data_IF_099887132647
#
_entry.id   IF_099887132647
#
_cell.length_a   1.000
_cell.length_b   1.000
_cell.length_c   1.000
_cell.angle_alpha   90.00
_cell.angle_beta   90.00
_cell.angle_gamma   90.00
#
_symmetry.space_group_name_H-M   'P 1'
#
loop_
_entity.id
_entity.type
_entity.pdbx_description
1 polymer ?
#
# COMPACT_ATOMS: atom_id res chain seq x y z
N UNK A 1 37.18 -65.21 -54.61
CA UNK A 1 36.81 -64.65 -53.82
C UNK A 1 36.99 -63.21 -53.58
N UNK A 2 35.52 -62.29 -53.07
CA UNK A 2 35.37 -61.58 -53.11
C UNK A 2 34.96 -61.11 -51.26
N UNK A 3 35.70 -60.28 -50.81
CA UNK A 3 35.60 -60.05 -49.72
C UNK A 3 34.39 -59.10 -49.19
N UNK A 4 33.71 -59.49 -48.15
CA UNK A 4 32.55 -58.75 -48.01
C UNK A 4 32.77 -57.44 -47.51
N UNK A 5 32.26 -56.52 -46.76
CA UNK A 5 32.64 -55.53 -46.29
C UNK A 5 32.54 -55.37 -45.06
N UNK A 6 33.27 -55.63 -43.63
CA UNK A 6 32.70 -55.82 -42.20
C UNK A 6 31.57 -54.67 -42.23
N UNK A 7 30.70 -54.96 -41.40
CA UNK A 7 29.50 -53.93 -41.16
C UNK A 7 29.82 -53.46 -39.89
N UNK A 8 30.59 -51.92 -39.93
CA UNK A 8 30.39 -50.95 -38.46
C UNK A 8 29.86 -51.49 -37.48
N UNK A 9 29.71 -51.71 -36.48
CA UNK A 9 28.98 -51.83 -35.46
C UNK A 9 28.13 -50.89 -35.11
N UNK A 10 26.85 -51.43 -34.79
CA UNK A 10 25.70 -50.34 -34.27
C UNK A 10 25.72 -50.46 -33.17
N UNK A 11 26.17 -48.97 -33.15
CA UNK A 11 26.12 -47.96 -31.42
C UNK A 11 24.94 -48.36 -30.92
N UNK A 12 24.63 -49.16 -29.56
CA UNK A 12 23.66 -49.26 -28.30
C UNK A 12 23.36 -48.15 -28.49
N UNK A 13 22.16 -47.93 -27.88
CA UNK A 13 20.74 -46.39 -27.30
C UNK A 13 21.88 -45.83 -26.33
N UNK A 14 22.43 -46.76 -25.55
CA UNK A 14 22.90 -46.41 -24.06
C UNK A 14 24.35 -45.32 -24.46
N UNK A 15 25.09 -46.13 -25.53
CA UNK A 15 26.27 -45.75 -26.14
C UNK A 15 26.26 -44.23 -27.16
N UNK A 16 24.70 -44.05 -27.79
CA UNK A 16 24.65 -42.60 -28.36
C UNK A 16 24.48 -42.06 -27.15
N UNK A 17 23.60 -42.46 -26.29
CA UNK A 17 23.18 -40.75 -25.19
C UNK A 17 24.51 -40.47 -24.27
N UNK A 18 25.41 -41.20 -24.08
CA UNK A 18 26.87 -41.51 -23.52
C UNK A 18 26.92 -40.34 -24.12
N UNK A 19 27.57 -40.86 -25.59
CA UNK A 19 28.15 -39.53 -27.03
C UNK A 19 27.38 -38.27 -26.59
N UNK A 20 26.07 -38.15 -26.52
CA UNK A 20 25.32 -37.06 -26.73
C UNK A 20 26.10 -36.22 -25.20
N UNK A 21 25.77 -36.94 -24.09
CA UNK A 21 26.29 -36.13 -22.86
C UNK A 21 27.52 -35.60 -22.49
N UNK A 22 28.26 -36.53 -23.59
CA UNK A 22 29.72 -35.70 -23.61
C UNK A 22 30.25 -34.75 -24.61
N UNK A 23 29.51 -34.71 -25.81
CA UNK A 23 29.26 -33.63 -26.63
C UNK A 23 28.68 -32.39 -26.35
N UNK A 24 27.74 -32.76 -25.44
CA UNK A 24 26.84 -31.27 -24.83
C UNK A 24 27.71 -30.86 -23.60
N UNK A 25 28.83 -31.60 -22.69
CA UNK A 25 29.08 -31.43 -21.71
C UNK A 25 30.65 -30.66 -22.23
N UNK A 26 31.32 -31.07 -23.73
CA UNK A 26 32.13 -30.62 -24.21
C UNK A 26 31.62 -29.20 -25.01
N UNK A 27 30.50 -29.22 -25.65
CA UNK A 27 30.21 -27.84 -25.69
C UNK A 27 29.99 -26.98 -24.94
N UNK A 28 29.41 -27.21 -23.18
CA UNK A 28 29.51 -26.44 -22.59
C UNK A 28 30.59 -25.77 -22.20
N UNK A 29 31.80 -26.04 -22.05
CA UNK A 29 33.09 -25.94 -21.27
C UNK A 29 33.70 -25.15 -23.08
N UNK A 30 33.21 -25.19 -23.91
CA UNK A 30 33.73 -24.30 -25.18
C UNK A 30 33.64 -23.51 -24.81
N UNK A 31 34.80 -22.06 -25.69
CA UNK A 31 34.63 -20.68 -25.69
C UNK A 31 33.24 -20.15 -26.10
N UNK A 32 33.05 -20.51 -27.32
CA UNK A 32 31.60 -20.25 -27.92
C UNK A 32 30.67 -20.53 -26.73
N UNK A 33 30.51 -21.84 -26.07
CA UNK A 33 29.61 -22.04 -24.97
C UNK A 33 29.89 -21.19 -23.76
N UNK A 34 30.75 -20.56 -23.66
CA UNK A 34 31.03 -19.70 -22.10
C UNK A 34 30.88 -18.07 -22.74
N UNK A 35 31.03 -18.09 -23.47
CA UNK A 35 29.90 -16.82 -24.45
C UNK A 35 28.85 -16.60 -24.39
N UNK A 36 28.17 -17.71 -25.04
CA UNK A 36 26.57 -17.66 -24.92
C UNK A 36 26.13 -17.73 -24.10
N UNK A 37 26.66 -18.16 -22.59
CA UNK A 37 26.29 -18.14 -20.88
C UNK A 37 26.36 -17.04 -20.70
N UNK A 38 27.23 -16.12 -20.94
CA UNK A 38 27.85 -14.95 -20.70
C UNK A 38 27.12 -13.63 -21.12
N UNK A 39 26.84 -13.74 -22.63
CA UNK A 39 25.32 -12.91 -23.21
C UNK A 39 24.24 -12.93 -22.95
N UNK A 40 23.35 -14.44 -22.45
CA UNK A 40 22.74 -14.78 -21.71
C UNK A 40 22.50 -14.07 -20.29
N UNK A 41 23.46 -14.23 -19.82
CA UNK A 41 23.49 -13.16 -18.20
C UNK A 41 23.00 -11.63 -18.00
N UNK A 42 23.80 -11.74 -19.11
CA UNK A 42 24.07 -10.05 -19.34
C UNK A 42 22.75 -9.34 -20.27
N UNK A 43 21.91 -10.12 -20.95
CA UNK A 43 20.84 -9.99 -21.93
C UNK A 43 19.51 -9.79 -20.60
N UNK A 44 19.37 -11.09 -19.34
CA UNK A 44 18.90 -11.37 -18.11
C UNK A 44 18.89 -9.75 -17.38
N UNK A 45 20.41 -9.92 -17.35
CA UNK A 45 20.14 -8.59 -15.69
C UNK A 45 19.81 -7.35 -16.62
N UNK A 46 20.56 -7.09 -18.00
CA UNK A 46 19.58 -5.70 -18.63
C UNK A 46 18.14 -5.90 -18.71
N UNK A 47 17.06 -6.84 -18.82
CA UNK A 47 15.73 -6.83 -18.52
C UNK A 47 15.24 -7.06 -17.35
N UNK A 48 16.23 -7.54 -16.32
CA UNK A 48 15.90 -7.07 -15.05
C UNK A 48 16.05 -5.77 -14.65
N UNK A 49 16.67 -5.06 -15.28
CA UNK A 49 17.03 -3.62 -14.71
C UNK A 49 16.61 -2.65 -15.50
N UNK A 50 15.51 -3.02 -16.47
CA UNK A 50 14.77 -2.11 -17.05
C UNK A 50 13.79 -1.41 -16.03
N UNK A 51 12.73 -2.79 -15.23
CA UNK A 51 11.80 -1.97 -14.26
C UNK A 51 12.08 -1.31 -13.36
N UNK A 52 13.91 -1.17 -12.47
CA UNK A 52 14.17 -0.81 -11.76
C UNK A 52 14.27 1.04 -12.34
N UNK A 53 14.68 1.29 -13.49
CA UNK A 53 15.17 2.55 -13.93
C UNK A 53 14.36 3.00 -14.54
N UNK A 54 13.00 2.47 -15.60
CA UNK A 54 12.67 3.33 -16.40
C UNK A 54 10.61 2.34 -16.05
N UNK A 55 9.97 3.48 -16.48
CA UNK A 55 10.04 5.08 -16.92
C UNK A 55 10.19 5.17 -15.70
N UNK A 56 11.12 6.83 -15.89
CA UNK A 56 11.80 7.87 -14.88
C UNK A 56 11.03 8.34 -13.74
N UNK A 57 9.54 8.00 -14.11
CA UNK A 57 8.51 8.67 -13.21
C UNK A 57 7.98 7.29 -12.30
N UNK A 58 7.69 5.85 -12.78
CA UNK A 58 7.43 4.87 -12.16
C UNK A 58 8.11 4.01 -11.85
N UNK A 59 9.37 4.17 -11.70
CA UNK A 59 10.28 2.40 -11.49
C UNK A 59 10.48 2.01 -9.95
N UNK A 60 10.65 1.04 -10.17
CA UNK A 60 10.96 0.40 -8.22
C UNK A 60 11.96 1.02 -7.81
N UNK A 61 13.51 1.87 -8.52
CA UNK A 61 14.01 2.62 -7.47
C UNK A 61 13.15 3.79 -6.94
N UNK A 62 11.94 4.96 -7.77
CA UNK A 62 11.70 5.73 -7.43
C UNK A 62 10.23 5.68 -6.88
N UNK A 63 10.40 4.38 -6.62
CA UNK A 63 9.02 4.04 -5.45
C UNK A 63 9.47 3.09 -4.37
N UNK A 64 10.84 2.90 -4.41
CA UNK A 64 11.08 2.41 -2.82
C UNK A 64 11.14 3.51 -2.04
N UNK A 65 11.53 4.57 -2.31
CA UNK A 65 11.64 6.03 -1.32
C UNK A 65 10.51 6.34 -1.07
N UNK A 66 9.26 5.46 -1.55
CA UNK A 66 7.40 6.26 -1.11
C UNK A 66 6.91 5.14 -1.02
N UNK A 67 6.69 5.13 0.61
CA UNK A 67 5.79 4.60 1.07
C UNK A 67 4.84 3.86 0.83
N UNK A 68 4.43 4.96 0.40
CA UNK A 68 2.59 5.36 -0.24
C UNK A 68 2.33 4.39 -1.44
N UNK A 69 3.34 3.82 -2.30
CA UNK A 69 3.47 2.74 -3.03
C UNK A 69 2.96 1.63 -2.77
N UNK A 70 3.17 1.05 -1.65
CA UNK A 70 3.05 -0.08 -0.93
C UNK A 70 1.64 -0.06 -0.45
N UNK A 71 1.07 1.57 0.19
CA UNK A 71 0.05 2.00 0.84
C UNK A 71 -1.30 1.77 -0.31
N UNK A 72 -0.76 2.27 -1.00
CA UNK A 72 -1.85 2.12 -2.01
C UNK A 72 -1.81 1.60 -3.36
N UNK A 73 -0.87 0.36 -3.18
CA UNK A 73 -1.18 -1.13 -4.04
C UNK A 73 -2.01 -0.84 -5.14
N UNK A 74 -1.11 -0.06 -6.07
CA UNK A 74 -1.56 -0.22 -8.00
C UNK A 74 -2.35 1.07 -8.32
N UNK A 75 -3.17 2.25 -7.25
CA UNK A 75 -3.91 3.11 -7.56
C UNK A 75 -2.77 3.86 -8.42
N UNK A 76 -1.15 3.92 -8.36
CA UNK A 76 -0.74 5.38 -9.31
C UNK A 76 -1.10 6.62 -8.32
N UNK A 77 -1.16 6.75 -7.16
CA UNK A 77 -1.09 7.65 -6.58
C UNK A 77 0.17 8.13 -5.40
N UNK A 78 0.74 9.10 -6.07
CA UNK A 78 1.98 9.37 -5.68
C UNK A 78 1.63 10.59 -4.16
N UNK A 79 1.41 10.20 -3.14
CA UNK A 79 1.66 11.31 -2.16
C UNK A 79 3.14 11.75 -2.03
N UNK A 80 3.08 13.03 -2.07
CA UNK A 80 4.50 13.62 -2.08
C UNK A 80 4.98 13.86 -0.44
N UNK A 81 4.32 13.67 0.58
CA UNK A 81 4.18 14.14 1.88
C UNK A 81 4.77 13.05 3.07
N UNK A 82 5.72 13.60 4.24
CA UNK A 82 5.87 12.52 5.40
C UNK A 82 4.95 12.24 6.28
N UNK A 83 3.86 12.60 5.81
CA UNK A 83 2.86 12.80 7.63
C UNK A 83 2.78 11.37 7.92
N UNK A 84 2.47 10.41 6.82
CA UNK A 84 2.43 8.85 7.49
C UNK A 84 3.58 8.29 7.94
N UNK A 85 4.66 8.63 7.53
CA UNK A 85 5.93 8.29 8.92
C UNK A 85 6.07 9.04 9.45
N UNK A 86 5.81 10.38 9.54
CA UNK A 86 5.68 11.52 10.86
C UNK A 86 4.48 10.54 12.11
N UNK A 87 3.27 10.20 11.30
CA UNK A 87 2.43 9.68 11.96
C UNK A 87 2.55 8.54 12.73
N UNK A 88 3.49 7.03 12.00
CA UNK A 88 3.95 6.25 12.63
C UNK A 88 4.68 6.50 13.51
N UNK A 89 6.29 7.43 13.21
CA UNK A 89 7.25 7.69 14.18
C UNK A 89 6.66 8.46 15.65
N UNK A 90 6.04 8.68 15.38
CA UNK A 90 4.91 9.37 16.65
C UNK A 90 4.43 8.59 17.47
N UNK A 91 3.48 7.55 16.65
CA UNK A 91 2.85 6.37 17.38
C UNK A 91 4.18 5.71 18.01
N UNK A 92 4.91 5.24 17.08
CA UNK A 92 6.39 4.33 18.08
C UNK A 92 6.40 5.45 19.48
N UNK A 93 7.08 6.23 19.13
CA UNK A 93 7.92 7.19 20.36
C UNK A 93 6.90 7.66 21.50
N UNK A 94 5.74 8.19 21.14
CA UNK A 94 4.87 9.30 21.98
C UNK A 94 3.54 8.21 22.60
N UNK A 95 3.85 6.78 22.56
CA UNK A 95 2.17 5.68 22.56
C UNK A 95 2.50 4.93 23.42
N UNK A 96 2.44 4.54 24.51
CA UNK A 96 2.04 2.96 25.44
C UNK A 96 3.16 2.05 24.57
N UNK A 97 4.29 1.01 24.60
CA UNK A 97 4.49 0.08 24.17
C UNK A 97 3.44 -0.92 23.82
N UNK A 98 2.77 -1.40 24.26
CA UNK A 98 1.66 -2.01 23.82
C UNK A 98 -0.09 -1.95 23.69
N UNK A 99 -0.03 -0.30 23.14
CA UNK A 99 -1.00 0.49 23.20
C UNK A 99 -1.78 0.04 21.34
N UNK A 100 -2.87 -0.55 21.75
CA UNK A 100 -3.83 -1.29 20.46
C UNK A 100 -4.24 -0.11 19.78
N UNK A 101 -4.05 0.08 18.42
CA UNK A 101 -4.12 0.88 17.41
C UNK A 101 -6.12 0.09 16.79
N UNK A 102 -6.42 1.11 16.84
CA UNK A 102 -7.81 0.32 16.08
C UNK A 102 -7.68 1.35 14.34
N UNK A 103 -7.49 0.73 13.13
CA UNK A 103 -8.07 1.44 12.19
C UNK A 103 -8.37 0.25 11.30
N UNK A 104 -8.51 1.03 10.04
CA UNK A 104 -8.84 0.30 8.85
C UNK A 104 -8.27 -0.87 8.90
N UNK A 105 -8.27 -2.01 7.88
CA UNK A 105 -7.24 -2.96 7.46
C UNK A 105 -6.22 -2.95 6.84
N UNK A 106 -6.16 -1.90 5.84
CA UNK A 106 -5.25 -1.40 4.95
C UNK A 106 -3.58 -0.99 5.28
N UNK A 107 -4.18 -0.60 6.65
CA UNK A 107 -2.96 0.19 7.79
C UNK A 107 -2.57 -0.61 8.66
N UNK A 108 -2.97 -1.75 8.75
CA UNK A 108 -2.60 -2.59 9.45
C UNK A 108 -0.67 -2.77 9.80
N UNK A 109 -0.11 -3.08 8.32
CA UNK A 109 1.05 -3.44 8.45
C UNK A 109 2.19 -2.13 8.98
N UNK A 110 1.78 -1.23 8.46
CA UNK A 110 2.30 0.47 8.75
C UNK A 110 2.43 0.35 10.27
N UNK A 111 1.37 -0.02 10.67
CA UNK A 111 1.08 0.29 12.43
C UNK A 111 1.96 -0.58 12.97
N UNK A 112 2.30 -2.03 12.73
CA UNK A 112 2.63 -3.05 13.18
C UNK A 112 4.22 -2.88 13.00
N UNK A 113 5.16 -2.43 11.74
CA UNK A 113 6.17 -2.61 11.50
C UNK A 113 6.65 -0.99 11.22
N UNK A 114 6.51 0.17 11.29
CA UNK A 114 6.74 1.20 11.73
C UNK A 114 6.22 2.00 12.79
N UNK A 115 4.85 1.99 13.11
CA UNK A 115 4.60 2.39 14.24
C UNK A 115 4.85 1.35 15.69
N UNK A 116 4.98 0.07 15.06
CA UNK A 116 5.75 -0.54 16.42
C UNK A 116 4.41 -0.82 17.70
N UNK A 117 3.52 -0.90 16.56
CA UNK A 117 2.32 -0.93 17.29
C UNK A 117 1.09 -2.03 17.34
N UNK A 118 0.88 -3.10 18.13
CA UNK A 118 -0.82 -4.27 18.22
C UNK A 118 -1.75 -3.06 17.25
N UNK A 119 -2.20 -3.64 16.53
CA UNK A 119 -3.45 -3.15 15.62
C UNK A 119 -4.51 -4.40 15.59
N UNK A 120 -5.65 -3.61 15.06
CA UNK A 120 -6.96 -4.64 15.26
C UNK A 120 -7.32 -5.68 14.30
N UNK A 121 -6.64 -5.30 13.33
CA UNK A 121 -6.66 -5.93 11.91
C UNK A 121 -5.73 -5.31 11.10
N UNK A 122 -5.31 -6.24 9.81
CA UNK A 122 -3.76 -5.88 9.12
C UNK A 122 -4.66 -6.50 7.96
N UNK A 123 -3.57 -5.81 6.94
CA UNK A 123 -3.79 -6.47 5.58
C UNK A 123 -3.91 -8.17 5.19
N UNK A 124 -4.12 -8.84 5.58
CA UNK A 124 -3.39 -10.32 5.40
C UNK A 124 -5.32 -10.50 6.20
N UNK A 125 -5.98 -10.13 6.45
CA UNK A 125 -7.44 -9.99 6.54
C UNK A 125 -8.45 -10.82 6.71
N UNK A 126 -7.57 -11.46 8.06
CA UNK A 126 -7.66 -13.31 8.32
C UNK A 126 -8.98 -13.20 9.13
N UNK A 127 -9.66 -11.79 10.26
CA UNK A 127 -9.83 -11.85 11.13
C UNK A 127 -11.67 -10.72 10.61
N UNK A 128 -12.68 -11.51 9.87
CA UNK A 128 -13.73 -10.84 9.11
C UNK A 128 -14.84 -10.43 10.45
N UNK A 129 -14.80 -11.30 11.67
CA UNK A 129 -15.57 -9.92 12.65
C UNK A 129 -15.11 -8.89 13.37
N UNK A 130 -13.73 -9.29 13.24
CA UNK A 130 -13.00 -8.09 13.84
C UNK A 130 -12.94 -6.78 12.92
N UNK A 131 -12.65 -6.91 11.78
CA UNK A 131 -12.94 -5.65 10.14
C UNK A 131 -14.48 -5.65 10.73
N UNK A 132 -15.22 -6.06 10.39
CA UNK A 132 -17.03 -5.67 11.06
C UNK A 132 -17.21 -5.21 12.00
N UNK A 133 -16.35 -5.29 12.98
CA UNK A 133 -16.33 -4.47 14.69
C UNK A 133 -16.04 -3.44 14.16
N UNK A 134 -15.02 -3.46 13.62
CA UNK A 134 -13.78 -1.47 13.16
C UNK A 134 -14.93 -0.95 12.45
N UNK A 135 -15.53 -1.53 11.29
CA UNK A 135 -16.91 -0.52 9.94
C UNK A 135 -17.76 -0.21 11.21
N UNK A 136 -18.30 -1.12 11.94
CA UNK A 136 -19.39 -0.40 12.83
C UNK A 136 -19.07 0.32 13.44
N UNK A 137 -17.93 0.38 14.31
CA UNK A 137 -17.33 1.27 14.91
C UNK A 137 -16.97 2.93 14.53
N UNK A 138 -16.29 3.00 12.92
CA UNK A 138 -16.57 4.01 12.71
C UNK A 138 -18.01 4.50 11.72
N UNK A 139 -19.11 3.80 11.39
CA UNK A 139 -20.10 3.97 10.79
C UNK A 139 -21.17 4.78 12.62
N UNK A 140 -21.23 4.12 13.22
CA UNK A 140 -21.69 4.13 14.54
C UNK A 140 -22.03 5.75 15.16
N UNK A 141 -22.89 6.37 16.08
CA UNK A 141 -22.73 7.49 16.62
C UNK A 141 -21.43 7.62 17.45
N UNK A 142 -21.17 8.28 17.80
CA UNK A 142 -19.70 8.73 18.52
C UNK A 142 -19.87 7.64 20.00
N UNK A 143 -21.38 7.69 20.79
CA UNK A 143 -21.00 7.25 21.96
C UNK A 143 -20.64 5.23 21.50
N UNK A 144 -21.69 5.08 20.62
CA UNK A 144 -21.57 3.52 20.57
C UNK A 144 -20.15 3.27 19.54
N UNK A 145 -19.55 4.05 18.78
CA UNK A 145 -18.34 3.80 18.66
C UNK A 145 -17.46 3.22 19.34
N UNK A 146 -17.15 4.96 20.07
CA UNK A 146 -16.24 4.94 21.35
C UNK A 146 -16.34 3.30 22.12
N UNK A 147 -17.57 3.03 22.68
CA UNK A 147 -17.94 1.79 23.13
C UNK A 147 -17.76 0.61 22.60
N UNK A 148 -17.47 0.54 21.31
CA UNK A 148 -17.14 -0.44 20.19
C UNK A 148 -15.65 -0.27 20.42
N UNK A 149 -14.63 0.37 20.30
CA UNK A 149 -13.43 0.84 20.73
C UNK A 149 -12.93 0.28 21.72
N UNK A 150 -13.87 0.46 22.90
CA UNK A 150 -13.32 0.06 24.25
C UNK A 150 -13.49 -1.51 24.34
N UNK A 151 -14.45 -2.00 23.97
CA UNK A 151 -14.70 -3.31 23.74
C UNK A 151 -13.77 -4.13 22.83
N UNK A 152 -13.39 -3.71 21.96
CA UNK A 152 -11.96 -3.66 21.31
C UNK A 152 -10.83 -3.88 21.60
N UNK A 153 -10.67 -2.90 22.54
CA UNK A 153 -9.69 -2.78 23.41
C UNK A 153 -8.60 -1.85 22.84
N UNK A 154 -9.00 -1.20 21.96
CA UNK A 154 -8.34 0.14 21.55
C UNK A 154 -8.03 1.15 22.05
N UNK A 155 -6.84 1.25 22.87
CA UNK A 155 -6.35 2.63 22.92
C UNK A 155 -6.02 3.45 22.38
N UNK A 156 -6.19 3.75 20.90
CA UNK A 156 -5.83 4.80 19.90
C UNK A 156 -6.96 4.56 18.80
N UNK A 157 -7.74 4.90 17.61
CA UNK A 157 -8.14 5.35 16.59
C UNK A 157 -7.08 6.00 15.66
N UNK A 158 -7.16 5.03 14.79
CA UNK A 158 -6.76 5.94 13.40
C UNK A 158 -6.79 5.85 12.24
N UNK A 159 -7.44 7.33 11.30
CA UNK A 159 -8.24 7.60 10.06
C UNK A 159 -6.93 8.06 9.51
N UNK A 160 -7.15 7.37 7.93
CA UNK A 160 -6.27 8.03 7.36
C UNK A 160 -7.15 9.32 6.24
N UNK A 161 -6.91 10.61 6.61
CA UNK A 161 -7.66 11.35 5.91
C UNK A 161 -6.50 12.23 4.46
N UNK A 162 -6.96 12.39 3.56
CA UNK A 162 -6.10 13.02 1.94
C UNK A 162 -7.08 14.46 1.96
N UNK A 163 -6.52 15.45 1.59
CA UNK A 163 -7.16 16.75 1.70
C UNK A 163 -5.90 17.71 1.65
N UNK A 164 -6.48 18.96 1.14
CA UNK A 164 -5.68 20.77 0.73
C UNK A 164 -6.26 21.15 1.75
N UNK A 165 -5.34 21.83 2.32
CA UNK A 165 -5.48 23.16 2.86
C UNK A 165 -5.47 23.99 1.97
N UNK A 166 -6.43 24.86 2.06
CA UNK A 166 -6.45 26.12 1.20
C UNK A 166 -6.87 27.09 1.55
N UNK A 167 -5.84 28.29 1.70
CA UNK A 167 -6.24 29.81 2.76
C UNK A 167 -7.17 30.56 1.86
N UNK A 168 -8.12 30.73 2.66
CA UNK A 168 -8.38 31.80 1.45
C UNK A 168 -8.54 32.92 3.10
N UNK A 169 -8.16 34.45 1.81
CA UNK A 169 -7.82 36.12 2.23
C UNK A 169 -6.59 36.21 2.25
N UNK A 170 -6.14 38.11 2.34
CA UNK A 170 -4.92 38.23 2.16
C UNK A 170 -4.64 38.15 3.28
N UNK A 171 -3.13 37.82 3.56
CA UNK A 171 -2.03 38.44 4.32
C UNK A 171 -1.97 40.02 4.55
N UNK A 172 -2.21 40.77 5.41
CA UNK A 172 -2.67 42.25 5.91
C UNK A 172 -0.85 42.63 6.27
N UNK A 173 -0.21 42.92 5.61
CA UNK A 173 1.05 43.79 5.90
C UNK A 173 0.80 44.66 6.18
N UNK A 174 0.85 44.91 7.71
CA UNK A 174 0.29 46.26 8.68
C UNK A 174 0.60 45.66 9.67
N UNK A 175 1.65 45.73 10.31
CA UNK A 175 1.82 45.99 11.71
C UNK A 175 3.03 47.15 11.94
N UNK A 176 3.13 48.10 12.54
CA UNK A 176 4.37 48.74 12.60
C UNK A 176 5.41 47.99 13.12
N UNK A 177 5.40 46.61 13.66
CA UNK A 177 6.53 45.93 14.31
C UNK A 177 6.73 44.95 13.34
N UNK A 178 6.62 44.75 12.10
CA UNK A 178 7.02 43.38 10.85
C UNK A 178 6.32 42.41 11.39
N UNK A 179 5.38 42.63 12.58
CA UNK A 179 4.62 40.70 12.64
C UNK A 179 3.70 40.90 11.42
N UNK A 180 3.40 40.45 10.36
CA UNK A 180 2.39 39.75 9.58
C UNK A 180 1.22 39.07 10.30
N UNK A 181 0.19 39.52 10.52
CA UNK A 181 -0.65 38.92 10.98
C UNK A 181 -1.78 37.93 9.60
N UNK A 182 -1.46 37.06 9.89
CA UNK A 182 -1.98 35.84 8.60
C UNK A 182 -3.61 35.56 8.80
N UNK A 183 -4.58 36.17 8.25
CA UNK A 183 -5.90 36.79 8.84
C UNK A 183 -6.68 35.65 7.57
N UNK A 184 -6.07 34.85 6.87
CA UNK A 184 -6.27 34.09 6.45
C UNK A 184 -6.93 32.56 6.76
N UNK A 185 -8.12 32.22 6.37
CA UNK A 185 -8.88 31.29 6.89
C UNK A 185 -9.02 30.04 5.96
N UNK A 186 -8.42 29.07 6.70
CA UNK A 186 -7.57 27.91 6.82
C UNK A 186 -9.10 26.81 6.01
N UNK A 187 -9.29 26.44 5.34
CA UNK A 187 -10.27 25.32 4.41
C UNK A 187 -9.28 24.27 4.20
N UNK A 188 -9.88 22.79 4.83
CA UNK A 188 -9.73 21.65 4.84
C UNK A 188 -11.04 21.61 3.13
N UNK A 189 -10.11 20.67 2.30
CA UNK A 189 -11.38 19.88 1.25
C UNK A 189 -10.62 18.37 1.23
N UNK A 190 -11.67 17.81 0.85
CA UNK A 190 -11.50 16.48 1.34
C UNK A 190 -10.85 16.18 -0.20
N UNK A 191 -9.74 15.35 -0.29
CA UNK A 191 -9.06 14.45 -1.81
C UNK A 191 -9.47 13.24 -1.70
N UNK A 192 -9.47 12.64 -3.11
CA UNK A 192 -9.90 11.05 -3.04
C UNK A 192 -8.59 10.51 -2.28
N UNK A 193 -9.24 9.52 -1.70
CA UNK A 193 -8.14 8.23 -1.47
C UNK A 193 -8.01 8.27 0.31
N UNK A 194 -8.38 8.60 1.07
CA UNK A 194 -8.61 8.65 2.50
C UNK A 194 -9.76 7.60 3.21
N UNK A 195 -10.12 7.80 4.11
CA UNK A 195 -11.11 6.83 4.78
C UNK A 195 -12.23 7.11 4.34
N UNK A 196 -12.46 8.40 4.08
CA UNK A 196 -13.83 8.88 3.39
C UNK A 196 -14.19 8.45 2.29
N UNK A 197 -13.14 7.99 1.39
CA UNK A 197 -13.30 7.33 0.04
C UNK A 197 -14.25 5.58 0.36
N UNK A 198 -13.75 5.62 1.35
CA UNK A 198 -14.27 3.89 1.98
C UNK A 198 -15.36 3.64 2.53
N UNK A 199 -15.86 4.64 2.65
CA UNK A 199 -17.18 5.09 3.45
C UNK A 199 -18.34 3.92 2.76
N UNK A 200 -18.55 3.63 1.61
CA UNK A 200 -19.07 2.27 1.38
C UNK A 200 -18.66 1.32 1.60
N UNK A 201 -17.57 0.43 1.96
CA UNK A 201 -16.92 -0.67 2.30
C UNK A 201 -17.27 -0.55 4.00
N UNK A 202 -17.27 0.54 4.98
CA UNK A 202 -17.64 0.63 6.20
C UNK A 202 -18.66 0.50 6.36
N UNK A 203 -19.84 1.10 5.60
CA UNK A 203 -21.19 0.57 5.88
C UNK A 203 -21.88 -0.58 5.46
N UNK A 204 -21.04 -1.35 4.12
CA UNK A 204 -21.70 -2.82 3.56
C UNK A 204 -21.08 -3.89 4.73
N UNK A 205 -19.84 -3.42 4.75
CA UNK A 205 -19.03 -4.43 6.18
C UNK A 205 -19.61 -4.06 7.46
N UNK A 206 -20.34 -3.66 8.07
CA UNK A 206 -20.71 -2.50 9.56
C UNK A 206 -22.07 -3.22 9.11
N UNK A 207 -22.87 -3.38 7.95
CA UNK A 207 -24.40 -4.22 7.90
C UNK A 207 -25.05 -2.26 8.42
N UNK A 208 -24.58 -1.46 7.64
CA UNK A 208 -25.62 0.06 6.98
C UNK A 208 -26.09 -0.31 6.28
N UNK A 209 -27.18 0.74 6.30
CA UNK A 209 -28.11 1.05 4.88
C UNK A 209 -27.25 2.34 4.37
N UNK A 210 -26.61 2.30 3.47
CA UNK A 210 -25.85 3.04 2.64
C UNK A 210 -26.70 4.77 2.34
N UNK A 211 -28.27 4.41 2.05
CA UNK A 211 -28.85 5.47 1.69
C UNK A 211 -29.32 6.56 2.88
N UNK A 212 -28.72 5.84 3.97
CA UNK A 212 -28.69 6.62 4.85
C UNK A 212 -27.85 7.77 4.83
N UNK A 213 -26.88 7.51 4.42
CA UNK A 213 -25.33 8.33 5.20
C UNK A 213 -24.61 8.47 3.19
N UNK A 214 -25.57 8.44 2.06
CA UNK A 214 -24.71 8.61 0.70
C UNK A 214 -25.90 9.20 0.02
N UNK A 215 -25.72 10.23 -0.77
CA UNK A 215 -26.66 10.27 -1.93
C UNK A 215 -26.92 9.06 -3.03
N UNK A 216 -28.17 9.57 -3.81
CA UNK A 216 -28.44 8.54 -5.02
C UNK A 216 -27.58 8.15 -5.78
N UNK A 217 -26.31 9.25 -6.15
CA UNK A 217 -25.16 9.09 -6.87
C UNK A 217 -24.49 8.17 -6.56
N UNK A 218 -24.54 7.21 -5.08
CA UNK A 218 -23.63 6.51 -4.46
C UNK A 218 -22.53 6.70 -4.06
N UNK A 219 -21.96 8.04 -4.22
CA UNK A 219 -20.62 8.22 -3.43
C UNK A 219 -20.35 9.53 -2.84
N UNK A 220 -21.67 10.55 -2.76
CA UNK A 220 -21.62 12.06 -2.11
C UNK A 220 -22.04 11.68 -1.07
N UNK A 221 -21.18 11.96 0.14
CA UNK A 221 -21.73 11.67 1.66
C UNK A 221 -22.67 12.78 2.06
N UNK A 222 -23.84 12.16 2.62
CA UNK A 222 -24.74 13.19 3.13
C UNK A 222 -24.26 13.64 4.01
N UNK A 223 -24.98 15.10 4.94
CA UNK A 223 -24.96 15.76 5.97
C UNK A 223 -24.99 14.56 7.45
N UNK A 224 -25.73 13.67 7.05
CA UNK A 224 -25.99 12.45 8.30
C UNK A 224 -24.12 11.62 8.45
N UNK A 225 -23.65 11.62 7.51
CA UNK A 225 -22.64 11.12 7.41
C UNK A 225 -21.44 11.69 8.33
N UNK A 226 -21.35 12.61 7.94
CA UNK A 226 -20.07 13.48 9.01
C UNK A 226 -20.93 13.77 10.40
N UNK A 227 -21.63 14.33 10.37
CA UNK A 227 -22.43 14.53 12.04
C UNK A 227 -22.85 13.56 12.75
N UNK A 228 -23.29 12.56 12.24
CA UNK A 228 -23.92 11.31 13.02
C UNK A 228 -22.70 10.30 13.24
N UNK A 229 -21.73 10.06 12.47
CA UNK A 229 -20.89 8.88 12.41
C UNK A 229 -19.46 9.46 13.28
N UNK A 230 -18.76 8.34 14.02
CA UNK A 230 -17.96 8.54 14.62
C UNK A 230 -16.60 8.82 13.38
N UNK A 231 -16.47 8.16 12.87
CA UNK A 231 -15.32 8.81 11.34
C UNK A 231 -15.49 10.36 11.06
N UNK A 232 -16.85 10.59 10.53
CA UNK A 232 -17.47 11.96 10.19
C UNK A 232 -16.83 12.87 11.20
N UNK A 233 -16.94 12.59 12.89
CA UNK A 233 -16.44 13.47 13.43
C UNK A 233 -14.87 13.65 13.47
N UNK A 234 -14.28 12.92 13.60
CA UNK A 234 -12.75 12.60 13.28
C UNK A 234 -12.36 13.16 12.29
N UNK A 235 -12.97 13.86 11.07
CA UNK A 235 -12.80 14.67 9.99
C UNK A 235 -12.26 15.72 10.28
N UNK A 236 -11.09 16.74 10.17
CA UNK A 236 -11.02 18.19 10.46
C UNK A 236 -11.78 18.81 9.68
N UNK A 237 -12.79 18.54 9.24
CA UNK A 237 -14.10 19.60 8.98
C UNK A 237 -15.00 20.33 9.51
N UNK A 238 -14.85 21.54 9.76
CA UNK A 238 -15.44 22.81 10.34
C UNK A 238 -16.78 23.56 8.90
#
# INVERSE_FOLDING_TARGET
TAATPATAPRLTAATREERRKMEFASRAHSTSGQVVKISYVIVMIMMLSIPLFYPSNSNWVSSADIPTAIANGGTGFRLQSDDWINAMDWLSKNTEPNAVVASWWDYGYWITTLGNKPTLADNATLNHTRIQSIAKMFVSDEESGMKIAQDLKADYILVYVVGQVRFYGQLNATGTDGANEDNRIAVYTLGQGGDESKKQWFMRIGGFDETNYVEEDGFTPKPEFWNNTLIGKMFPLE
#
